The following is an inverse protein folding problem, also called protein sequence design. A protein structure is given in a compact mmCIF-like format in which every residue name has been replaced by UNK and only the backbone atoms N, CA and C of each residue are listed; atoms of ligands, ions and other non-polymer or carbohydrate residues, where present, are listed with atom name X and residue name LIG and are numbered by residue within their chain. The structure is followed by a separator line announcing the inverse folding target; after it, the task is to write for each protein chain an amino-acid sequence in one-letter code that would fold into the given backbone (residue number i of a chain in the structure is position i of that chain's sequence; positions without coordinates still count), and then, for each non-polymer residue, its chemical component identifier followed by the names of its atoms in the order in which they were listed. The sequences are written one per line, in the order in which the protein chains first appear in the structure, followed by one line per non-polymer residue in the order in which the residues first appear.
data_IF_056564353349
#
_entry.id   IF_056564353349
#
_cell.length_a   1.000
_cell.length_b   1.000
_cell.length_c   1.000
_cell.angle_alpha   90.00
_cell.angle_beta   90.00
_cell.angle_gamma   90.00
#
_symmetry.space_group_name_H-M   'P 1'
#
loop_
_entity.id
_entity.type
_entity.pdbx_description
1 polymer ?
#
# COMPACT_ATOMS: atom_id res chain seq x y z
N UNK A 1 18.90 26.41 12.41
CA UNK A 1 19.65 24.62 12.52
C UNK A 1 18.33 24.38 13.11
N UNK A 2 17.69 22.77 12.66
CA UNK A 2 17.14 21.90 13.14
C UNK A 2 17.64 21.46 14.38
N UNK A 3 16.96 20.68 15.53
CA UNK A 3 17.39 20.28 16.27
C UNK A 3 18.54 19.13 15.96
N UNK A 4 18.75 18.56 14.50
CA UNK A 4 19.55 17.67 13.90
C UNK A 4 20.62 17.97 12.92
N UNK A 5 20.91 19.65 13.50
CA UNK A 5 22.52 20.18 13.24
C UNK A 5 22.30 20.33 11.66
N UNK A 6 20.83 20.89 10.49
CA UNK A 6 21.13 21.30 9.71
C UNK A 6 19.91 22.25 9.41
N UNK A 7 20.14 22.46 7.89
CA UNK A 7 19.23 23.62 7.80
C UNK A 7 17.79 23.13 6.75
N UNK A 8 16.86 22.82 6.96
CA UNK A 8 15.57 22.62 5.63
C UNK A 8 15.61 23.73 4.59
N UNK A 9 16.58 23.10 3.23
CA UNK A 9 16.35 23.80 1.92
C UNK A 9 16.14 23.04 0.74
N UNK A 10 15.97 23.59 -0.22
CA UNK A 10 15.93 22.80 -1.45
C UNK A 10 14.33 22.31 -2.08
N UNK A 11 13.99 21.15 -2.64
CA UNK A 11 12.28 21.03 -2.90
C UNK A 11 12.02 19.94 -2.68
N UNK A 12 11.24 19.89 -1.27
CA UNK A 12 11.18 19.28 -0.89
C UNK A 12 9.64 18.35 -1.08
N UNK A 13 9.42 17.38 -1.87
CA UNK A 13 8.35 16.45 -2.36
C UNK A 13 6.84 17.17 -1.65
N UNK A 14 6.17 17.12 -2.22
CA UNK A 14 4.61 17.87 -1.79
C UNK A 14 3.91 16.56 -2.05
N UNK A 15 4.30 15.74 -0.80
CA UNK A 15 3.37 14.17 -0.66
C UNK A 15 1.83 14.84 -0.07
N UNK A 16 1.91 15.86 0.53
CA UNK A 16 0.70 16.03 0.94
C UNK A 16 -0.92 16.36 -0.01
N UNK A 17 -0.08 17.39 -1.25
CA UNK A 17 -1.11 17.49 -2.64
C UNK A 17 -1.19 16.30 -3.39
N UNK A 18 -0.15 15.46 -3.33
CA UNK A 18 -0.50 13.89 -4.26
C UNK A 18 -1.46 13.02 -3.17
N UNK A 19 -1.48 13.06 -2.16
CA UNK A 19 -2.34 12.48 -1.37
C UNK A 19 -3.87 12.84 -1.43
N UNK A 20 -4.26 13.89 -1.18
CA UNK A 20 -5.19 14.75 -1.81
C UNK A 20 -5.94 14.33 -3.02
N UNK A 21 -5.42 14.93 -4.07
CA UNK A 21 -5.33 14.11 -5.36
C UNK A 21 -5.84 13.51 -5.36
N UNK A 22 -5.31 12.08 -5.11
CA UNK A 22 -5.24 10.70 -5.24
C UNK A 22 -6.26 10.46 -4.36
N UNK A 23 -6.84 10.99 -2.98
CA UNK A 23 -8.22 10.66 -2.48
C UNK A 23 -9.36 11.29 -3.44
N UNK A 24 -9.36 12.21 -4.30
CA UNK A 24 -10.34 13.12 -4.85
C UNK A 24 -10.71 12.30 -6.01
N UNK A 25 -9.65 11.62 -6.55
CA UNK A 25 -9.61 10.80 -7.87
C UNK A 25 -10.16 9.37 -7.75
N UNK A 26 -9.22 8.60 -7.18
CA UNK A 26 -9.45 7.34 -6.80
C UNK A 26 -10.62 7.05 -6.17
N UNK A 27 -11.21 7.58 -5.03
CA UNK A 27 -12.02 7.26 -4.29
C UNK A 27 -13.28 7.72 -4.24
N UNK A 28 -13.55 8.55 -6.00
CA UNK A 28 -14.87 9.86 -6.32
C UNK A 28 -15.78 8.23 -6.59
N UNK A 29 -15.81 7.37 -6.90
CA UNK A 29 -16.58 5.70 -7.56
C UNK A 29 -17.29 5.30 -6.39
N UNK A 30 -16.36 5.35 -5.19
CA UNK A 30 -16.70 4.65 -4.04
C UNK A 30 -17.70 5.65 -3.51
N UNK A 31 -17.12 6.72 -2.96
CA UNK A 31 -17.83 7.80 -2.28
C UNK A 31 -19.36 7.97 -3.26
N UNK A 32 -19.55 7.83 -4.69
CA UNK A 32 -20.28 8.18 -5.06
C UNK A 32 -21.29 6.69 -4.76
N UNK A 33 -20.99 6.01 -4.60
CA UNK A 33 -21.79 4.24 -4.47
C UNK A 33 -22.66 4.53 -3.07
N UNK A 34 -22.27 6.02 -2.34
CA UNK A 34 -22.98 6.06 -1.29
C UNK A 34 -22.11 5.11 0.71
N UNK A 35 -21.08 4.63 0.13
CA UNK A 35 -19.88 4.08 1.29
C UNK A 35 -20.69 3.01 2.00
N UNK A 36 -21.89 2.62 1.62
CA UNK A 36 -22.97 1.74 2.51
C UNK A 36 -22.84 0.42 2.00
N UNK A 37 -21.92 0.00 1.08
CA UNK A 37 -21.98 -1.91 0.20
C UNK A 37 -20.01 -2.18 1.55
N UNK A 38 -19.64 -3.14 1.89
CA UNK A 38 -18.83 -3.94 2.56
C UNK A 38 -17.73 -3.23 1.47
N UNK A 39 -17.92 -3.38 0.40
CA UNK A 39 -17.13 -3.74 -1.14
C UNK A 39 -16.15 -2.36 -0.90
N UNK A 40 -17.67 -1.22 -0.99
CA UNK A 40 -16.97 0.26 -0.83
C UNK A 40 -16.32 0.51 0.03
N UNK A 41 -16.72 -0.09 1.45
CA UNK A 41 -16.03 0.41 2.63
C UNK A 41 -14.43 -0.59 2.43
N UNK A 42 -13.87 -1.70 1.59
CA UNK A 42 -12.84 -2.41 1.30
C UNK A 42 -12.01 -1.62 0.51
N UNK A 43 -12.31 -1.21 -0.37
CA UNK A 43 -11.95 -0.58 -1.53
C UNK A 43 -11.10 0.99 -0.64
N UNK A 44 -12.13 1.61 -0.16
CA UNK A 44 -11.56 3.18 0.31
C UNK A 44 -10.72 2.94 1.54
N UNK A 45 -10.91 1.79 2.28
CA UNK A 45 -9.65 1.53 3.42
C UNK A 45 -8.27 0.93 2.44
N UNK A 46 -8.26 0.31 1.80
CA UNK A 46 -6.96 -0.39 0.90
C UNK A 46 -6.65 1.16 0.41
N UNK A 47 -6.89 1.89 -0.36
CA UNK A 47 -6.64 3.26 -1.42
C UNK A 47 -6.25 3.69 -0.19
N UNK A 48 -6.27 4.41 1.04
CA UNK A 48 -6.36 5.32 2.17
C UNK A 48 -4.72 4.38 2.35
N UNK A 49 -4.80 3.06 2.48
CA UNK A 49 -3.06 2.21 3.29
C UNK A 49 -2.16 2.40 1.84
N UNK A 50 -2.83 2.14 0.49
CA UNK A 50 -1.44 2.52 -0.16
C UNK A 50 -0.96 4.10 -0.07
N UNK A 51 -2.25 5.32 0.36
CA UNK A 51 -1.09 6.67 0.60
C UNK A 51 -0.82 6.74 1.77
N UNK A 52 -1.43 5.57 2.70
CA UNK A 52 -0.36 5.75 3.68
C UNK A 52 1.11 5.30 3.57
N UNK A 53 1.22 4.40 2.69
CA UNK A 53 2.72 3.32 2.28
C UNK A 53 3.19 4.81 1.92
N UNK A 54 2.95 5.26 1.08
CA UNK A 54 4.20 6.61 0.53
C UNK A 54 4.41 7.73 1.82
N UNK A 55 3.43 8.07 2.55
CA UNK A 55 3.87 9.14 3.54
C UNK A 55 4.70 8.50 4.41
N UNK A 56 4.61 7.40 4.90
CA UNK A 56 5.16 6.44 6.17
C UNK A 56 6.83 6.17 5.66
N UNK A 57 6.83 6.19 4.12
CA UNK A 57 8.31 6.03 3.95
C UNK A 57 9.08 7.28 3.05
N UNK A 58 8.35 8.33 3.08
CA UNK A 58 9.11 10.21 3.24
C UNK A 58 10.69 9.58 3.93
N UNK A 59 11.41 10.29 3.16
CA UNK A 59 12.76 10.18 3.73
C UNK A 59 13.49 11.64 3.88
N UNK A 60 14.05 11.83 4.94
CA UNK A 60 15.08 13.51 4.90
C UNK A 60 16.60 12.83 3.63
N UNK A 61 16.85 13.89 3.21
CA UNK A 61 17.74 13.59 1.87
C UNK A 61 18.56 15.43 2.15
N UNK A 62 19.80 14.68 2.01
CA UNK A 62 20.67 15.94 2.80
C UNK A 62 21.85 16.28 1.91
N UNK A 63 22.28 17.46 1.51
CA UNK A 63 23.82 17.76 0.76
C UNK A 63 24.49 18.07 1.55
N UNK A 64 25.72 17.74 1.53
CA UNK A 64 26.78 18.54 2.50
C UNK A 64 27.43 19.80 2.01
N UNK A 65 28.27 20.70 2.14
CA UNK A 65 28.41 21.68 1.78
C UNK A 65 29.76 22.36 2.20
N UNK A 66 30.26 21.56 3.17
CA UNK A 66 31.83 22.06 3.98
C UNK A 66 32.84 21.84 3.04
N UNK A 67 33.81 22.24 3.50
CA UNK A 67 35.28 22.18 2.93
C UNK A 67 35.90 20.72 2.73
N UNK A 68 35.95 19.75 1.65
CA UNK A 68 36.43 18.80 1.44
C UNK A 68 35.21 17.74 1.14
N UNK A 69 34.35 18.34 1.36
CA UNK A 69 33.17 17.24 1.55
C UNK A 69 33.01 17.36 2.92
N UNK A 70 32.96 18.07 3.78
CA UNK A 70 32.59 18.02 5.29
C UNK A 70 30.88 18.29 5.35
N UNK A 71 30.28 17.44 6.19
CA UNK A 71 29.05 17.81 6.68
C UNK A 71 28.87 18.54 7.97
N UNK A 72 29.72 19.79 8.24
CA UNK A 72 29.80 20.39 9.21
C UNK A 72 28.24 21.76 9.12
N UNK A 73 28.39 22.06 7.27
CA UNK A 73 27.16 22.72 6.90
C UNK A 73 26.54 21.61 6.19
N UNK A 74 25.12 21.41 6.03
CA UNK A 74 24.13 20.47 5.48
C UNK A 74 22.79 21.21 5.27
N UNK A 75 21.98 21.20 4.23
CA UNK A 75 20.97 21.39 3.76
C UNK A 75 20.67 19.89 3.59
N UNK A 76 18.93 19.85 4.02
CA UNK A 76 17.87 18.72 3.93
C UNK A 76 16.71 19.19 3.61
N UNK A 77 15.74 18.14 2.59
CA UNK A 77 14.57 17.98 1.90
C UNK A 77 13.70 16.33 2.20
N UNK A 78 12.57 16.77 2.15
CA UNK A 78 12.03 15.87 2.19
C UNK A 78 11.88 15.15 0.82
N UNK A 79 12.00 13.58 0.74
CA UNK A 79 11.92 13.19 -0.62
C UNK A 79 10.81 12.07 -0.70
N UNK A 80 10.07 11.83 -1.78
CA UNK A 80 9.57 10.28 -1.83
C UNK A 80 10.65 8.89 -2.14
N UNK A 81 10.47 7.62 -1.03
CA UNK A 81 11.49 6.79 -1.57
C UNK A 81 10.92 6.32 -3.49
N UNK A 82 11.88 5.70 -3.53
CA UNK A 82 12.28 4.94 -4.75
C UNK A 82 10.69 4.25 -5.07
N UNK A 83 9.91 3.95 -5.82
CA UNK A 83 8.40 3.39 -6.22
C UNK A 83 8.20 2.10 -5.45
N UNK A 84 9.85 1.41 -5.72
CA UNK A 84 10.02 -0.22 -5.97
C UNK A 84 9.39 -0.40 -3.89
N UNK A 85 10.55 0.26 -3.33
CA UNK A 85 10.28 0.29 -1.65
C UNK A 85 8.58 0.01 -1.47
N UNK A 86 7.71 1.19 -1.91
CA UNK A 86 6.60 1.33 -1.79
C UNK A 86 5.76 -0.22 -2.12
N UNK A 87 5.92 -0.89 -3.37
CA UNK A 87 5.51 -1.74 -3.95
C UNK A 87 5.90 -2.88 -2.99
N UNK A 88 7.27 -3.11 -2.79
CA UNK A 88 7.51 -4.29 -1.38
C UNK A 88 7.10 -3.71 0.06
N UNK A 89 6.78 -2.43 0.51
CA UNK A 89 5.93 -2.58 1.95
C UNK A 89 4.48 -2.45 1.28
N UNK A 90 3.86 -2.69 0.42
CA UNK A 90 2.39 -3.29 0.09
C UNK A 90 2.13 -5.07 -0.36
N UNK A 91 3.50 -5.28 -1.00
CA UNK A 91 3.66 -6.80 -0.76
C UNK A 91 3.61 -7.28 0.46
N UNK A 92 4.14 -7.06 1.51
CA UNK A 92 4.08 -7.31 2.93
C UNK A 92 2.69 -7.32 3.61
N UNK A 93 2.16 -6.30 3.00
CA UNK A 93 0.77 -5.56 3.53
C UNK A 93 -0.23 -6.51 3.02
N UNK A 94 -0.11 -7.04 1.81
CA UNK A 94 -0.87 -8.11 0.97
C UNK A 94 -0.79 -9.32 1.98
N UNK A 95 0.78 -9.91 2.34
CA UNK A 95 0.71 -11.15 2.24
C UNK A 95 0.24 -11.52 3.44
N UNK A 96 0.27 -10.35 4.34
CA UNK A 96 -0.94 -10.21 6.01
C UNK A 96 -2.20 -9.50 5.86
N UNK A 97 -3.14 -9.48 4.68
CA UNK A 97 -4.06 -8.84 4.61
C UNK A 97 -5.07 -9.50 5.63
N UNK A 98 -5.79 -8.72 5.85
CA UNK A 98 -6.90 -9.45 6.89
C UNK A 98 -7.88 -9.75 6.11
N UNK A 99 -8.85 -11.00 6.32
CA UNK A 99 -10.45 -11.38 5.84
C UNK A 99 -11.39 -10.39 7.02
N UNK A 100 -12.25 -9.74 6.36
CA UNK A 100 -13.23 -9.16 6.80
C UNK A 100 -14.22 -8.91 6.28
N UNK A 101 -15.50 -8.75 7.17
CA UNK A 101 -17.00 -8.77 6.75
C UNK A 101 -17.18 -7.14 7.39
N UNK A 102 -18.26 -7.01 6.24
CA UNK A 102 -19.22 -5.31 6.66
C UNK A 102 -20.66 -6.28 7.75
N UNK A 103 -20.04 -5.35 9.14
CA UNK A 103 -20.68 -5.50 10.14
C UNK A 103 -21.92 -3.49 10.16
N UNK A 104 -22.76 -4.25 10.46
CA UNK A 104 -23.69 -2.40 10.94
C UNK A 104 -23.35 -2.47 12.36
N UNK A 105 -22.99 -1.44 12.66
CA UNK A 105 -22.58 -0.62 13.90
C UNK A 105 -23.91 0.63 14.43
N UNK A 106 -24.87 0.45 14.58
CA UNK A 106 -25.95 1.59 14.30
C UNK A 106 -26.23 1.69 13.14
N UNK A 107 -26.84 2.84 12.23
CA UNK A 107 -26.70 3.43 10.78
C UNK A 107 -24.91 2.78 10.03
N UNK A 108 -23.96 2.88 10.82
CA UNK A 108 -22.65 3.20 9.99
C UNK A 108 -22.33 1.64 9.70
N UNK A 109 -22.06 0.97 8.66
CA UNK A 109 -21.54 -0.19 8.28
C UNK A 109 -19.85 0.20 8.83
N UNK A 110 -19.29 -1.01 9.33
CA UNK A 110 -17.95 -0.94 9.79
C UNK A 110 -17.33 -2.45 9.25
N UNK A 111 -16.35 -2.40 8.78
CA UNK A 111 -15.55 -3.72 8.56
C UNK A 111 -14.68 -4.43 10.03
N UNK A 112 -15.42 -5.73 10.16
CA UNK A 112 -14.90 -6.08 11.28
C UNK A 112 -13.80 -7.57 10.77
N UNK A 113 -12.85 -8.10 11.19
CA UNK A 113 -12.03 -9.11 11.20
C UNK A 113 -13.35 -10.72 10.96
N UNK A 114 -13.24 -11.05 9.99
CA UNK A 114 -14.13 -12.44 9.77
C UNK A 114 -13.82 -13.42 10.95
N UNK A 115 -12.79 -13.83 11.36
CA UNK A 115 -12.41 -14.25 12.52
C UNK A 115 -12.33 -13.76 13.81
N UNK A 116 -12.97 -13.73 14.97
CA UNK A 116 -12.91 -12.93 16.01
C UNK A 116 -11.53 -13.34 16.93
N UNK A 117 -11.18 -13.93 16.96
CA UNK A 117 -9.68 -14.02 17.05
C UNK A 117 -8.61 -13.28 16.60
N UNK A 118 -8.77 -12.77 15.55
CA UNK A 118 -7.78 -12.41 14.62
C UNK A 118 -7.72 -10.49 15.08
N UNK A 119 -6.50 -9.91 15.71
CA UNK A 119 -6.85 -8.55 16.00
C UNK A 119 -7.67 -7.70 15.14
N UNK A 120 -7.96 -6.53 15.47
CA UNK A 120 -8.57 -5.24 14.93
C UNK A 120 -7.54 -4.96 13.38
N UNK A 121 -8.05 -4.79 12.32
CA UNK A 121 -6.57 -4.05 11.13
C UNK A 121 -6.36 -2.52 11.67
N UNK A 122 -5.56 -2.17 11.26
CA UNK A 122 -5.18 -0.87 11.14
C UNK A 122 -5.53 -0.42 9.58
N UNK A 123 -5.64 1.03 9.69
CA UNK A 123 -5.18 1.84 8.67
C UNK A 123 -4.35 2.02 7.56
N UNK A 124 -3.32 0.94 8.07
CA UNK A 124 -1.99 0.47 6.94
C UNK A 124 -2.31 -0.42 6.78
N UNK A 125 -3.06 -1.33 7.23
CA UNK A 125 -3.10 -2.49 6.54
C UNK A 125 -3.95 -2.70 5.94
N UNK A 126 -3.48 -4.06 4.58
CA UNK A 126 -5.05 -4.43 3.69
C UNK A 126 -6.10 -5.52 4.26
N UNK A 127 -7.19 -5.22 3.65
CA UNK A 127 -8.49 -5.81 4.06
C UNK A 127 -8.93 -6.83 2.90
N UNK A 128 -9.52 -7.76 2.69
CA UNK A 128 -10.86 -8.57 1.61
C UNK A 128 -11.82 -8.82 1.96
N UNK A 129 -12.76 -8.99 1.23
CA UNK A 129 -13.95 -9.93 2.00
C UNK A 129 -14.58 -10.67 1.35
N UNK A 130 -13.43 -11.29 0.66
CA UNK A 130 -13.96 -12.49 0.27
C UNK A 130 -12.09 -13.49 -0.37
N UNK A 131 -12.47 -14.93 -0.57
CA UNK A 131 -10.96 -15.29 -0.33
C UNK A 131 -10.89 -15.46 -2.16
N UNK A 132 -9.69 -15.73 -2.90
CA UNK A 132 -9.20 -15.44 -3.68
C UNK A 132 -10.17 -16.86 -4.77
N UNK A 133 -10.13 -16.47 -5.98
CA UNK A 133 -10.01 -17.76 -7.12
C UNK A 133 -8.86 -18.73 -6.59
N UNK A 134 -9.35 -19.51 -8.04
CA UNK A 134 -8.10 -20.56 -8.23
C UNK A 134 -7.37 -19.99 -9.72
N UNK A 135 -6.47 -20.02 -9.82
CA UNK A 135 -5.32 -18.89 -10.44
C UNK A 135 -4.68 -20.16 -11.08
N UNK A 136 -4.43 -21.46 -11.09
CA UNK A 136 -4.30 -22.43 -12.07
C UNK A 136 -4.38 -23.18 -13.47
N UNK A 137 -6.31 -23.05 -13.57
CA UNK A 137 -6.66 -23.09 -14.78
C UNK A 137 -7.30 -21.82 -15.10
N UNK A 138 -7.61 -22.14 -16.64
CA UNK A 138 -8.16 -20.75 -17.38
C UNK A 138 -9.73 -20.81 -17.22
N UNK A 139 -10.20 -19.51 -16.57
CA UNK A 139 -11.84 -19.51 -16.12
C UNK A 139 -11.86 -18.38 -17.15
N UNK A 140 -12.90 -17.97 -17.62
CA UNK A 140 -13.38 -17.05 -18.71
C UNK A 140 -14.13 -16.13 -17.26
N UNK A 141 -15.06 -16.52 -17.01
CA UNK A 141 -16.39 -15.48 -16.26
C UNK A 141 -15.74 -15.05 -14.83
N UNK A 142 -14.36 -15.32 -14.33
CA UNK A 142 -13.66 -14.79 -12.84
C UNK A 142 -12.23 -14.21 -13.68
N UNK A 143 -12.26 -14.64 -15.26
CA UNK A 143 -11.36 -13.77 -15.44
C UNK A 143 -9.52 -14.26 -15.80
N UNK A 144 -9.62 -15.70 -14.85
CA UNK A 144 -8.55 -16.22 -14.69
C UNK A 144 -7.84 -16.75 -15.52
N UNK A 145 -6.46 -16.31 -16.60
CA UNK A 145 -6.03 -16.77 -17.67
C UNK A 145 -5.33 -18.15 -17.23
N UNK A 146 -5.06 -18.84 -16.04
CA UNK A 146 -4.25 -19.89 -16.14
C UNK A 146 -2.91 -19.52 -16.10
N UNK A 147 -2.02 -20.72 -16.20
CA UNK A 147 -1.11 -20.52 -15.41
C UNK A 147 0.45 -21.30 -16.62
N UNK A 148 -0.37 -21.83 -17.35
CA UNK A 148 -0.58 -22.98 -19.01
C UNK A 148 0.81 -21.85 -19.57
N UNK A 149 2.43 -21.85 -20.22
CA UNK A 149 2.97 -21.17 -20.96
C UNK A 149 3.89 -20.11 -19.92
N UNK A 150 3.79 -19.89 -18.79
CA UNK A 150 4.43 -19.02 -18.32
C UNK A 150 5.57 -19.33 -18.00
N UNK A 151 6.44 -18.56 -17.60
CA UNK A 151 8.01 -18.90 -17.29
C UNK A 151 8.10 -19.37 -15.64
N UNK A 152 8.63 -20.19 -15.49
CA UNK A 152 9.04 -21.00 -14.21
C UNK A 152 10.71 -21.05 -14.01
N UNK A 153 10.82 -21.14 -12.46
CA UNK A 153 12.22 -21.38 -12.32
C UNK A 153 12.20 -22.56 -11.59
N UNK A 154 13.35 -23.35 -12.13
CA UNK A 154 13.18 -24.96 -12.06
C UNK A 154 13.88 -25.13 -10.68
N UNK A 155 15.05 -24.18 -10.46
CA UNK A 155 15.38 -24.50 -9.02
C UNK A 155 14.92 -23.26 -8.10
N UNK A 156 14.17 -23.45 -7.98
CA UNK A 156 12.71 -22.93 -6.73
C UNK A 156 11.66 -23.62 -6.25
N UNK A 157 11.86 -23.48 -4.57
CA UNK A 157 10.82 -24.48 -4.74
C UNK A 157 9.90 -23.86 -3.81
N UNK A 158 9.59 -22.77 -4.16
CA UNK A 158 8.30 -21.42 -4.03
C UNK A 158 7.24 -20.73 -5.16
N UNK A 159 6.45 -20.06 -4.87
CA UNK A 159 5.11 -19.71 -5.97
C UNK A 159 6.21 -19.70 -7.36
N UNK A 160 7.46 -19.24 -7.59
CA UNK A 160 8.01 -18.92 -8.85
C UNK A 160 8.40 -20.34 -9.40
N UNK A 161 8.30 -21.29 -8.61
CA UNK A 161 8.88 -22.84 -9.38
C UNK A 161 8.21 -23.25 -9.83
N UNK A 162 8.51 -24.89 -11.18
CA UNK A 162 7.53 -25.09 -11.93
C UNK A 162 6.92 -26.18 -11.21
N UNK A 163 7.42 -26.65 -10.07
CA UNK A 163 5.99 -27.84 -9.27
C UNK A 163 4.97 -26.79 -8.67
N UNK A 164 4.88 -25.44 -8.38
CA UNK A 164 3.62 -24.69 -7.91
C UNK A 164 3.61 -23.52 -8.84
N UNK A 165 3.61 -23.60 -9.93
CA UNK A 165 3.63 -22.64 -10.80
C UNK A 165 2.85 -23.47 -12.36
#
# INVERSE_FOLDING_TARGET
PSEEGFEWSGCSDNVLYGMSFSEMFVDSVEKQRGGSSGLSLMNLHNNEAGRKAILSDMKVECKCHGVSGSCELRTCWKVMPPFRRVGAALKERFDGATEVRARRVGARPVLVPQDPSVKPHTSRELVYLAASPDYCEFEEASGVLGTAGRLCNRTSRGLEGCELL
#
